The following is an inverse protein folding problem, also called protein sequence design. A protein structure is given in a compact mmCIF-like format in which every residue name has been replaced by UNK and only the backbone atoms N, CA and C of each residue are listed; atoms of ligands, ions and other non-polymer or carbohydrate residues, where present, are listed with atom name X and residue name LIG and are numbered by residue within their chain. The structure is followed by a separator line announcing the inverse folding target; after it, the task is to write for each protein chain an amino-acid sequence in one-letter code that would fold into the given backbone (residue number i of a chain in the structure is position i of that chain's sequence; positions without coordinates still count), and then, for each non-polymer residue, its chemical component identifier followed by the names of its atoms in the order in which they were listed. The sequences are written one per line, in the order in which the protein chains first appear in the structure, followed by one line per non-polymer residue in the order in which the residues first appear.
data_IF_838229274863
#
_entry.id   IF_838229274863
#
_cell.length_a   1.000
_cell.length_b   1.000
_cell.length_c   1.000
_cell.angle_alpha   90.00
_cell.angle_beta   90.00
_cell.angle_gamma   90.00
#
_symmetry.space_group_name_H-M   'P 1'
#
loop_
_entity.id
_entity.type
_entity.pdbx_description
1 polymer ?
#
# COMPACT_ATOMS: atom_id res chain seq x y z
N UNK A 1 12.69 -4.59 -2.32
CA UNK A 1 13.14 -3.74 -0.31
C UNK A 1 12.99 -4.66 0.70
N UNK A 2 13.35 -4.53 1.34
CA UNK A 2 13.00 -5.47 2.74
C UNK A 2 11.23 -5.08 2.93
N UNK A 3 10.78 -4.91 3.47
CA UNK A 3 9.69 -4.71 3.67
C UNK A 3 8.63 -5.33 2.43
N UNK A 4 9.06 -4.50 1.44
CA UNK A 4 8.15 -4.95 0.12
C UNK A 4 7.74 -6.92 -0.22
N UNK A 5 9.43 -6.98 -0.17
CA UNK A 5 10.15 -8.57 -0.37
C UNK A 5 9.35 -9.65 1.02
N UNK A 6 9.23 -8.97 2.02
CA UNK A 6 8.96 -9.78 3.27
C UNK A 6 6.93 -10.01 2.71
N UNK A 7 6.21 -9.06 2.44
CA UNK A 7 4.97 -9.41 1.76
C UNK A 7 4.84 -10.54 0.17
N UNK A 8 5.76 -10.17 -0.52
CA UNK A 8 6.05 -10.87 -1.91
C UNK A 8 6.10 -12.46 -0.92
N UNK A 9 7.06 -12.66 -0.38
CA UNK A 9 7.55 -13.76 0.70
C UNK A 9 6.38 -14.56 1.17
N UNK A 10 5.85 -14.34 2.20
CA UNK A 10 4.31 -14.19 2.71
C UNK A 10 3.23 -14.67 1.44
N UNK A 11 3.07 -13.70 0.43
CA UNK A 11 1.91 -14.23 -0.81
C UNK A 11 2.37 -15.80 -0.65
N UNK A 12 3.85 -15.50 -1.31
CA UNK A 12 4.40 -17.01 -1.91
C UNK A 12 4.09 -18.51 -1.19
N UNK A 13 4.24 -18.27 0.19
CA UNK A 13 4.28 -19.21 1.32
C UNK A 13 2.68 -19.47 1.38
N UNK A 14 2.17 -18.12 1.48
CA UNK A 14 0.39 -18.48 2.27
C UNK A 14 -0.17 -19.02 0.73
N UNK A 15 -0.09 -18.69 -0.55
CA UNK A 15 -0.72 -19.08 -1.70
C UNK A 15 -0.13 -20.13 -2.13
N UNK A 16 1.67 -20.75 -1.69
CA UNK A 16 2.10 -21.94 -2.25
C UNK A 16 2.36 -21.61 -3.90
N UNK A 17 2.75 -20.28 -4.22
CA UNK A 17 3.27 -19.80 -5.23
C UNK A 17 4.45 -19.79 -5.47
N UNK A 18 5.24 -19.25 -7.05
CA UNK A 18 6.63 -18.95 -7.06
C UNK A 18 6.27 -17.05 -6.70
N UNK A 19 8.00 -16.88 -6.25
CA UNK A 19 7.78 -15.71 -5.21
C UNK A 19 7.81 -14.30 -6.83
N UNK A 20 8.02 -15.01 -8.15
CA UNK A 20 7.79 -14.37 -9.09
C UNK A 20 5.90 -13.86 -9.55
N UNK A 21 5.37 -14.75 -9.13
CA UNK A 21 4.21 -15.01 -9.26
C UNK A 21 3.22 -14.18 -8.22
N UNK A 22 4.04 -14.63 -6.75
CA UNK A 22 3.80 -13.45 -5.54
C UNK A 22 3.66 -12.49 -5.65
N UNK A 23 4.86 -11.90 -6.56
CA UNK A 23 5.13 -10.50 -6.42
C UNK A 23 3.94 -9.39 -7.62
N UNK A 24 3.66 -10.73 -8.44
CA UNK A 24 2.92 -9.92 -9.78
C UNK A 24 1.70 -9.41 -9.69
N UNK A 25 1.05 -10.36 -8.23
CA UNK A 25 -0.26 -10.71 -7.79
C UNK A 25 -0.24 -9.53 -6.78
N UNK A 26 0.52 -9.50 -6.06
CA UNK A 26 0.84 -8.41 -4.90
C UNK A 26 0.52 -7.15 -5.50
N UNK A 27 1.28 -6.69 -6.76
CA UNK A 27 1.32 -5.44 -7.79
C UNK A 27 -0.34 -5.23 -8.32
N UNK A 28 -0.71 -6.24 -8.69
CA UNK A 28 -1.97 -6.28 -9.64
C UNK A 28 -3.27 -6.20 -8.98
N UNK A 29 -3.34 -7.11 -7.59
CA UNK A 29 -4.59 -7.45 -7.03
C UNK A 29 -4.25 -7.13 -6.00
N UNK A 30 -3.22 -6.52 -5.21
CA UNK A 30 -2.58 -6.57 -3.83
C UNK A 30 -3.51 -5.47 -2.82
N UNK A 31 -4.16 -5.90 -1.40
CA UNK A 31 -5.02 -4.92 -0.88
C UNK A 31 -4.91 -4.99 0.71
N UNK A 32 -4.27 -3.68 1.30
CA UNK A 32 -3.90 -4.16 2.51
C UNK A 32 -4.96 -4.21 3.51
N UNK A 33 -6.44 -3.60 3.53
CA UNK A 33 -7.09 -4.00 4.36
C UNK A 33 -8.21 -4.87 3.43
N UNK A 34 -8.47 -6.18 4.22
CA UNK A 34 -9.58 -7.40 3.69
C UNK A 34 -10.91 -7.20 3.32
N UNK A 35 -11.29 -6.10 4.61
CA UNK A 35 -12.71 -6.14 4.51
C UNK A 35 -13.46 -4.75 3.46
N UNK A 36 -12.20 -3.61 2.68
CA UNK A 36 -12.62 -3.62 2.09
C UNK A 36 -12.86 -4.25 0.43
N UNK A 37 -12.30 -5.57 0.57
CA UNK A 37 -12.00 -6.59 -1.02
C UNK A 37 -14.00 -6.88 -0.82
N UNK A 38 -14.26 -6.95 -2.28
CA UNK A 38 -15.34 -7.52 -2.58
C UNK A 38 -15.28 -9.12 -2.16
N UNK A 39 -16.52 -10.00 -1.76
CA UNK A 39 -16.33 -11.15 -0.97
C UNK A 39 -16.17 -12.05 -2.10
N UNK A 40 -16.64 -11.92 -3.31
CA UNK A 40 -16.76 -12.80 -5.14
C UNK A 40 -15.81 -12.23 -5.89
N UNK A 41 -14.28 -11.66 -5.13
CA UNK A 41 -13.40 -10.94 -6.05
C UNK A 41 -12.66 -12.16 -5.85
N UNK A 42 -12.41 -12.71 -7.79
CA UNK A 42 -11.66 -14.02 -8.03
C UNK A 42 -10.65 -13.73 -8.70
N UNK A 43 -9.10 -14.06 -8.96
CA UNK A 43 -8.33 -14.27 -10.12
C UNK A 43 -7.86 -15.64 -10.08
N UNK A 44 -7.68 -16.24 -11.50
CA UNK A 44 -6.97 -17.45 -11.79
C UNK A 44 -5.41 -17.20 -11.71
N UNK A 45 -4.45 -17.87 -11.33
CA UNK A 45 -3.39 -18.21 -11.44
C UNK A 45 -2.97 -19.60 -11.85
N UNK A 46 -2.20 -19.43 -12.87
CA UNK A 46 -1.14 -21.07 -13.14
C UNK A 46 0.20 -21.41 -11.98
N UNK A 47 0.26 -22.08 -11.29
CA UNK A 47 1.10 -22.38 -10.72
C UNK A 47 2.26 -23.41 -11.36
N UNK A 48 3.60 -23.19 -11.54
CA UNK A 48 4.80 -23.79 -12.36
C UNK A 48 4.30 -25.21 -12.34
N UNK A 49 4.14 -26.01 -13.47
CA UNK A 49 3.94 -27.56 -13.93
C UNK A 49 2.66 -27.96 -13.60
N UNK A 50 1.53 -26.85 -13.23
CA UNK A 50 0.14 -27.63 -13.64
C UNK A 50 -0.85 -26.68 -14.64
N UNK A 51 -1.72 -28.23 -15.75
CA UNK A 51 -1.88 -27.10 -16.68
C UNK A 51 -3.69 -26.61 -15.90
N UNK A 52 -3.67 -26.94 -14.77
CA UNK A 52 -4.88 -26.49 -14.36
C UNK A 52 -4.94 -25.50 -13.31
N UNK A 53 -5.54 -24.11 -14.15
CA UNK A 53 -5.60 -22.56 -13.00
C UNK A 53 -6.42 -23.20 -11.97
N UNK A 54 -5.25 -22.61 -10.86
CA UNK A 54 -5.54 -22.21 -9.51
C UNK A 54 -7.04 -20.66 -9.44
N UNK A 55 -7.81 -20.96 -9.09
CA UNK A 55 -9.02 -19.91 -8.45
C UNK A 55 -8.95 -19.22 -7.08
N UNK A 56 -8.10 -18.28 -7.36
CA UNK A 56 -8.21 -17.95 -5.52
C UNK A 56 -9.04 -16.51 -5.72
N UNK A 57 -9.59 -16.44 -4.09
CA UNK A 57 -10.20 -15.30 -3.53
C UNK A 57 -9.16 -13.80 -2.95
N UNK A 58 -9.47 -12.96 -3.79
CA UNK A 58 -9.01 -11.97 -3.67
C UNK A 58 -8.90 -11.41 -2.17
N UNK A 59 -9.81 -12.13 -1.19
CA UNK A 59 -10.06 -11.53 0.28
C UNK A 59 -8.51 -12.30 1.09
N UNK A 60 -8.46 -13.82 0.07
CA UNK A 60 -7.24 -14.92 0.73
C UNK A 60 -5.66 -14.06 0.57
N UNK A 61 -5.66 -13.10 -0.41
CA UNK A 61 -4.36 -12.38 -0.85
C UNK A 61 -4.52 -11.30 0.19
N UNK A 62 -5.47 -10.41 -0.02
CA UNK A 62 -5.51 -9.51 0.85
C UNK A 62 -5.30 -9.80 2.27
N UNK A 63 -5.84 -10.75 3.23
CA UNK A 63 -5.58 -11.16 4.56
C UNK A 63 -4.16 -11.63 4.64
N UNK A 64 -3.30 -12.22 3.38
CA UNK A 64 -2.18 -12.10 3.69
C UNK A 64 -1.46 -11.18 4.08
N UNK A 65 -1.79 -10.04 3.26
CA UNK A 65 -0.62 -8.34 2.48
C UNK A 65 -1.07 -7.95 4.29
N UNK A 66 -2.47 -7.75 4.87
CA UNK A 66 -2.67 -6.98 5.51
C UNK A 66 -2.35 -7.41 7.03
N UNK A 67 -2.23 -8.67 7.36
CA UNK A 67 -1.52 -9.33 8.11
C UNK A 67 0.39 -9.00 8.13
N UNK A 68 0.66 -8.96 7.39
CA UNK A 68 2.42 -8.45 7.43
C UNK A 68 2.67 -7.43 7.26
N UNK A 69 1.31 -6.26 6.68
CA UNK A 69 1.84 -4.80 7.00
C UNK A 69 1.38 -4.38 8.14
N UNK A 70 0.53 -5.11 8.93
CA UNK A 70 0.52 -4.84 10.40
C UNK A 70 1.51 -5.01 11.04
N UNK A 71 2.27 -6.37 11.22
CA UNK A 71 3.21 -6.84 11.66
C UNK A 71 4.53 -5.41 11.69
N UNK A 72 4.68 -5.31 10.54
CA UNK A 72 5.89 -4.05 9.67
C UNK A 72 5.49 -3.01 10.44
N UNK A 73 4.29 -2.73 10.70
CA UNK A 73 4.12 -1.41 11.24
C UNK A 73 3.89 -1.11 12.85
N UNK A 74 3.61 -2.59 13.31
CA UNK A 74 4.06 -3.30 14.78
C UNK A 74 5.19 -2.98 15.25
N UNK A 75 5.99 -3.15 14.78
CA UNK A 75 7.15 -3.02 14.70
C UNK A 75 8.14 -1.57 14.14
N UNK A 76 7.81 -0.63 13.38
CA UNK A 76 7.35 0.08 13.54
C UNK A 76 7.18 1.16 14.65
N UNK A 77 6.22 1.38 15.20
CA UNK A 77 5.40 1.17 16.45
C UNK A 77 6.96 1.09 17.53
N UNK A 78 7.63 -0.52 17.65
CA UNK A 78 8.41 -0.34 19.14
C UNK A 78 9.31 0.40 18.53
N UNK A 79 9.83 0.97 17.43
CA UNK A 79 11.27 1.78 17.36
C UNK A 79 10.70 2.79 17.66
N UNK A 80 9.45 3.66 17.17
CA UNK A 80 9.23 5.00 17.68
C UNK A 80 9.02 5.14 19.36
N UNK A 81 8.54 4.22 20.04
CA UNK A 81 8.95 3.51 21.08
C UNK A 81 10.30 3.74 21.96
N UNK A 82 10.76 3.21 21.23
CA UNK A 82 12.48 2.68 21.44
C UNK A 82 13.21 3.85 21.53
N UNK A 83 12.78 4.81 20.63
CA UNK A 83 13.81 6.36 20.20
C UNK A 83 13.31 7.26 21.42
N UNK A 84 12.55 6.77 21.82
CA UNK A 84 11.38 8.17 22.61
C UNK A 84 10.96 9.48 22.52
N UNK A 85 10.48 9.37 20.97
CA UNK A 85 9.90 9.64 19.89
C UNK A 85 7.91 9.77 20.50
N UNK A 86 8.11 8.48 20.68
CA UNK A 86 6.56 8.67 21.03
C UNK A 86 5.66 9.70 21.64
N UNK A 87 4.55 9.94 21.12
CA UNK A 87 3.79 11.29 21.55
C UNK A 87 3.98 12.65 20.95
N UNK A 88 5.58 12.60 20.31
CA UNK A 88 6.58 13.44 19.75
C UNK A 88 6.44 13.94 17.77
N UNK A 89 5.44 12.96 17.58
CA UNK A 89 5.48 13.00 16.24
C UNK A 89 3.99 13.95 15.52
N UNK A 90 3.88 15.27 16.07
CA UNK A 90 2.29 16.20 15.66
C UNK A 90 2.12 15.62 14.00
N UNK A 91 3.27 16.04 13.19
CA UNK A 91 2.94 15.87 11.85
C UNK A 91 2.77 14.48 11.37
N UNK A 92 3.26 13.57 12.11
CA UNK A 92 2.82 12.08 11.52
C UNK A 92 4.19 11.33 11.26
N UNK A 93 3.07 10.60 10.31
CA UNK A 93 4.20 9.71 9.18
C UNK A 93 4.27 10.01 7.85
N UNK A 94 5.33 10.32 6.92
CA UNK A 94 4.97 10.14 5.65
C UNK A 94 5.74 8.65 5.01
N UNK A 95 4.91 7.95 4.12
CA UNK A 95 5.00 6.44 3.53
C UNK A 95 5.63 6.83 2.35
N UNK A 96 6.98 6.11 1.12
CA UNK A 96 7.19 6.74 0.87
C UNK A 96 7.90 5.35 -0.04
N UNK A 97 8.37 4.78 -1.42
CA UNK A 97 8.81 3.64 -1.83
C UNK A 97 7.66 3.04 -2.65
N UNK A 98 7.97 2.22 -3.52
CA UNK A 98 6.58 1.00 -3.85
C UNK A 98 5.89 0.46 -3.27
N UNK A 99 6.07 -0.34 -2.22
CA UNK A 99 4.79 -1.13 -1.46
C UNK A 99 4.11 0.43 -0.68
N UNK A 100 4.56 1.68 -0.89
CA UNK A 100 3.62 2.42 -0.28
C UNK A 100 2.49 2.61 -1.68
N UNK A 101 2.24 2.22 -2.61
CA UNK A 101 1.48 2.06 -3.33
C UNK A 101 0.27 0.89 -3.35
N UNK A 102 0.61 0.10 -2.42
CA UNK A 102 -0.47 -0.89 -2.06
C UNK A 102 -1.53 -0.22 -1.15
N UNK A 103 -3.08 -0.25 -2.16
CA UNK A 103 -4.34 0.01 -1.76
C UNK A 103 -4.23 -0.45 -0.33
N UNK A 104 -5.19 0.97 0.87
CA UNK A 104 -5.25 0.45 2.34
C UNK A 104 -4.16 0.44 2.80
N UNK A 105 -2.97 0.44 2.53
CA UNK A 105 -1.54 0.69 3.08
C UNK A 105 -1.45 1.69 4.38
N UNK A 106 -1.80 3.10 4.08
CA UNK A 106 -1.86 4.10 4.84
C UNK A 106 -3.05 3.54 6.25
N UNK A 107 -4.36 2.96 5.66
CA UNK A 107 -5.16 3.07 7.03
C UNK A 107 -5.13 2.39 8.04
N UNK A 108 -3.84 0.97 7.52
CA UNK A 108 -3.48 0.22 8.57
C UNK A 108 -2.10 0.75 9.04
N UNK A 109 -1.66 1.65 8.66
CA UNK A 109 -0.27 2.23 9.05
C UNK A 109 -0.86 3.43 10.34
N UNK A 110 -2.21 4.03 10.01
CA UNK A 110 -2.52 5.04 10.88
C UNK A 110 -3.05 4.15 12.01
N UNK A 111 -3.91 3.10 12.06
CA UNK A 111 -4.09 2.56 12.58
C UNK A 111 -3.46 1.76 13.67
N UNK A 112 -2.31 1.07 13.22
CA UNK A 112 -1.43 0.54 14.38
C UNK A 112 -0.67 1.51 15.02
N UNK A 113 -0.57 2.82 14.37
CA UNK A 113 0.60 4.01 14.95
C UNK A 113 -0.43 4.50 15.56
N UNK A 114 -0.91 5.04 15.69
CA UNK A 114 -2.80 5.84 16.24
C UNK A 114 -1.97 6.99 15.81
N UNK A 115 -1.35 7.65 14.90
CA UNK A 115 -1.38 8.86 14.37
C UNK A 115 -1.63 9.19 12.80
N UNK A 116 -1.54 10.74 12.05
CA UNK A 116 -1.38 10.60 10.77
C UNK A 116 -0.69 10.00 10.22
N UNK A 117 -1.36 9.60 9.04
CA UNK A 117 -0.20 8.96 7.89
C UNK A 117 -0.36 9.05 6.66
N UNK A 118 0.78 9.79 5.75
CA UNK A 118 0.83 10.46 4.56
C UNK A 118 1.37 9.33 3.64
N UNK A 119 0.98 9.35 2.26
CA UNK A 119 1.94 8.79 1.16
C UNK A 119 2.71 10.15 0.32
N UNK A 120 3.32 9.62 0.37
CA UNK A 120 4.46 11.19 -1.14
C UNK A 120 3.87 10.50 -2.06
N UNK A 121 4.07 11.20 -3.25
CA UNK A 121 3.67 10.60 -4.77
C UNK A 121 4.70 11.48 -5.17
N UNK A 122 5.39 10.92 -6.67
CA UNK A 122 6.44 11.04 -7.33
C UNK A 122 6.14 12.44 -8.22
N UNK A 123 6.56 13.97 -7.93
CA UNK A 123 6.37 15.19 -8.61
C UNK A 123 6.10 15.27 -10.11
N UNK A 124 6.57 13.92 -10.75
CA UNK A 124 5.81 13.67 -12.13
C UNK A 124 5.14 13.47 -12.68
N UNK A 125 4.18 13.18 -11.63
CA UNK A 125 2.55 13.00 -11.87
C UNK A 125 1.82 14.17 -11.86
N UNK A 126 2.14 15.17 -11.34
CA UNK A 126 1.89 16.80 -11.32
C UNK A 126 1.55 17.33 -12.73
N UNK A 127 2.01 16.69 -13.33
CA UNK A 127 1.54 17.87 -14.26
C UNK A 127 0.45 17.92 -14.99
N UNK A 128 -0.16 19.04 -16.04
CA UNK A 128 0.04 20.47 -16.19
C UNK A 128 -0.22 21.39 -15.35
N UNK A 129 -1.21 20.93 -14.34
CA UNK A 129 -2.68 22.30 -13.67
C UNK A 129 -1.04 23.33 -12.41
N UNK A 130 -0.46 23.15 -12.31
CA UNK A 130 0.49 23.54 -12.02
C UNK A 130 1.46 24.48 -12.79
N UNK A 131 1.35 24.23 -14.03
CA UNK A 131 2.17 25.34 -15.14
C UNK A 131 1.29 25.66 -16.22
N UNK A 132 0.25 25.82 -15.79
CA UNK A 132 -0.89 27.51 -16.83
C UNK A 132 -0.52 28.56 -15.50
N UNK A 133 -0.19 29.25 -15.58
CA UNK A 133 0.34 30.88 -15.59
C UNK A 133 -1.42 31.53 -16.27
N UNK A 134 -2.22 31.19 -16.90
CA UNK A 134 -2.74 32.17 -17.61
C UNK A 134 -4.57 31.88 -17.05
N UNK A 135 -4.87 31.32 -15.78
CA UNK A 135 -5.85 31.53 -15.15
C UNK A 135 -6.39 32.27 -14.00
N UNK A 136 -4.99 32.85 -13.78
CA UNK A 136 -4.52 34.01 -12.31
C UNK A 136 -5.08 35.65 -13.04
N UNK A 137 -4.89 35.74 -14.26
CA UNK A 137 -5.34 36.97 -15.09
C UNK A 137 -6.97 37.57 -15.08
N UNK A 138 -8.03 36.27 -15.44
CA UNK A 138 -9.01 36.54 -15.37
C UNK A 138 -10.16 36.55 -14.11
N UNK A 139 -9.57 36.19 -13.39
CA UNK A 139 -9.70 36.21 -11.55
C UNK A 139 -9.64 37.71 -10.73
N UNK A 140 -8.76 38.06 -11.55
CA UNK A 140 -7.88 39.30 -10.48
C UNK A 140 -8.48 40.79 -11.05
N UNK A 141 -9.68 40.73 -12.15
CA UNK A 141 -10.11 42.32 -12.58
C UNK A 141 -12.03 41.75 -12.38
N UNK A 142 -12.43 40.91 -11.94
CA UNK A 142 -13.54 40.16 -11.47
C UNK A 142 -14.06 41.07 -10.22
N UNK A 143 -12.73 41.00 -9.16
CA UNK A 143 -12.82 41.26 -7.87
C UNK A 143 -12.39 42.79 -7.22
N UNK A 144 -12.44 43.73 -8.55
CA UNK A 144 -12.24 45.09 -8.21
C UNK A 144 -13.02 46.32 -8.58
#
# INVERSE_FOLDING_TARGET
GVGGDLITSDIAHGLRLPISQAEELKIQHGHAVEAEVGENEEFHVRPFGEDTPLQIRRRELALIIEARVEEIFSLVLQEIKRSGYDGLLPAGMVLTGGSSSIPGIRTIASQVLGLPVRIAYRLEYLHPMLLEPQHWHQESQKNG
#
